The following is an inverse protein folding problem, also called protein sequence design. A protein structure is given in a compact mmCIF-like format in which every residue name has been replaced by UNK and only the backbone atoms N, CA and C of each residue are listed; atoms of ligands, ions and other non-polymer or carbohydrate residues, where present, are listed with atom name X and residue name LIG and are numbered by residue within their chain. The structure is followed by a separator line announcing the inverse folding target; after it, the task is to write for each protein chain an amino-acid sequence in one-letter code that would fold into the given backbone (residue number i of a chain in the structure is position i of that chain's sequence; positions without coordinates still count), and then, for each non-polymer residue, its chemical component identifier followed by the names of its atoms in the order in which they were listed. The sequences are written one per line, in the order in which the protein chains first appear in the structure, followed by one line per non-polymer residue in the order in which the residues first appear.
data_IF_911234380981
#
_entry.id   IF_911234380981
#
_cell.length_a   1.000
_cell.length_b   1.000
_cell.length_c   1.000
_cell.angle_alpha   90.00
_cell.angle_beta   90.00
_cell.angle_gamma   90.00
#
_symmetry.space_group_name_H-M   'P 1'
#
loop_
_entity.id
_entity.type
_entity.pdbx_description
1 polymer ?
#
# COMPACT_ATOMS: atom_id res chain seq x y z
N UNK A 1 -17.28 43.15 -42.94
CA UNK A 1 -17.81 42.06 -42.49
C UNK A 1 -16.65 40.80 -41.92
N UNK A 2 -15.75 40.63 -40.91
CA UNK A 2 -15.24 40.14 -40.80
C UNK A 2 -14.50 39.70 -39.12
N UNK A 3 -15.48 40.88 -38.18
CA UNK A 3 -15.33 40.56 -36.66
C UNK A 3 -16.70 39.46 -36.09
N UNK A 4 -16.84 39.02 -36.52
CA UNK A 4 -18.32 37.95 -35.61
C UNK A 4 -17.81 36.64 -35.40
N UNK A 5 -17.19 36.43 -36.83
CA UNK A 5 -16.19 34.75 -36.76
C UNK A 5 -15.06 34.94 -35.39
N UNK A 6 -15.08 36.21 -35.11
CA UNK A 6 -13.74 35.79 -33.92
C UNK A 6 -13.95 36.32 -32.36
N UNK A 7 -14.69 36.43 -32.87
CA UNK A 7 -16.27 36.75 -31.22
C UNK A 7 -16.56 35.00 -31.28
N UNK A 8 -16.98 34.58 -31.79
CA UNK A 8 -17.61 33.53 -31.69
C UNK A 8 -16.53 32.00 -31.22
N UNK A 9 -15.25 32.07 -32.30
CA UNK A 9 -14.10 31.42 -31.98
C UNK A 9 -13.55 31.66 -29.91
N UNK A 10 -13.58 33.25 -29.53
CA UNK A 10 -13.22 33.68 -28.15
C UNK A 10 -14.17 32.73 -27.25
N UNK A 11 -15.52 33.10 -27.36
CA UNK A 11 -16.50 32.37 -26.64
C UNK A 11 -16.45 30.80 -26.56
N UNK A 12 -16.32 30.01 -27.11
CA UNK A 12 -15.99 28.62 -27.47
C UNK A 12 -15.01 28.10 -26.57
N UNK A 13 -13.84 28.74 -26.68
CA UNK A 13 -12.53 28.72 -26.28
C UNK A 13 -12.71 28.95 -24.45
N UNK A 14 -13.83 29.70 -24.13
CA UNK A 14 -13.53 30.32 -22.41
C UNK A 14 -14.56 29.36 -22.07
N UNK A 15 -15.31 29.00 -23.20
CA UNK A 15 -16.57 27.78 -22.45
C UNK A 15 -15.77 26.21 -22.22
N UNK A 16 -14.91 26.30 -22.85
CA UNK A 16 -14.24 24.96 -22.66
C UNK A 16 -13.01 24.75 -21.75
N UNK A 17 -12.16 25.74 -21.46
CA UNK A 17 -11.91 26.56 -20.30
C UNK A 17 -12.37 25.99 -19.08
N UNK A 18 -13.57 26.46 -18.99
CA UNK A 18 -14.21 26.64 -17.81
C UNK A 18 -14.96 25.24 -17.44
N UNK A 19 -15.28 24.02 -18.38
CA UNK A 19 -15.36 23.09 -18.39
C UNK A 19 -14.46 22.57 -17.60
N UNK A 20 -13.06 22.76 -18.23
CA UNK A 20 -12.48 22.04 -17.37
C UNK A 20 -12.02 22.18 -15.97
N UNK A 21 -12.35 23.21 -15.25
CA UNK A 21 -12.54 23.54 -14.10
C UNK A 21 -13.70 23.19 -13.13
N UNK A 22 -14.00 22.74 -13.76
CA UNK A 22 -15.45 22.19 -13.04
C UNK A 22 -15.68 20.86 -13.07
N UNK A 23 -15.35 20.18 -14.00
CA UNK A 23 -15.09 18.22 -14.35
C UNK A 23 -14.18 18.21 -12.75
N UNK A 24 -14.59 17.59 -11.39
CA UNK A 24 -13.76 16.86 -10.22
C UNK A 24 -13.24 15.94 -11.38
N UNK A 25 -11.78 15.87 -10.90
CA UNK A 25 -11.32 14.81 -10.99
C UNK A 25 -12.00 13.81 -10.57
N UNK A 26 -12.52 12.73 -11.60
CA UNK A 26 -12.83 11.25 -10.60
C UNK A 26 -12.07 10.39 -10.38
N UNK A 27 -12.08 10.93 -8.89
CA UNK A 27 -11.70 10.06 -7.73
C UNK A 27 -11.83 8.85 -8.07
N UNK A 28 -10.43 8.28 -8.87
CA UNK A 28 -9.96 7.02 -9.10
C UNK A 28 -10.53 6.58 -7.78
N UNK A 29 -12.33 5.65 -7.47
CA UNK A 29 -12.31 4.99 -5.54
C UNK A 29 -10.76 3.79 -5.92
N UNK A 30 -9.58 4.27 -5.43
CA UNK A 30 -8.83 3.40 -5.02
C UNK A 30 -9.36 2.66 -4.23
N UNK A 31 -10.68 1.83 -4.37
CA UNK A 31 -10.71 1.20 -3.54
C UNK A 31 -9.56 0.25 -2.76
N UNK A 32 -8.63 0.78 -1.62
CA UNK A 32 -8.13 0.73 -0.24
C UNK A 32 -8.67 -0.57 0.17
N UNK A 33 -9.26 -1.85 -0.80
CA UNK A 33 -9.27 -3.04 0.29
C UNK A 33 -7.92 -3.17 0.78
N UNK A 34 -8.61 -2.78 2.24
CA UNK A 34 -7.91 -2.84 3.51
C UNK A 34 -7.86 -4.64 3.07
N UNK A 35 -7.11 -5.32 2.66
CA UNK A 35 -6.65 -6.72 2.51
C UNK A 35 -5.92 -7.04 3.52
N UNK A 36 -6.37 -7.22 4.26
CA UNK A 36 -5.47 -7.70 5.88
C UNK A 36 -4.56 -8.90 4.90
N UNK A 37 -3.49 -8.62 5.33
CA UNK A 37 -2.02 -9.71 4.79
C UNK A 37 -2.39 -11.30 5.60
N UNK A 38 -3.02 -11.79 4.57
CA UNK A 38 -3.19 -13.25 4.69
C UNK A 38 -1.45 -13.75 4.75
N UNK A 39 -1.32 -13.67 6.23
CA UNK A 39 0.54 -14.51 6.54
C UNK A 39 0.48 -15.86 6.65
N UNK A 40 0.83 -16.70 5.84
CA UNK A 40 0.60 -18.72 5.57
C UNK A 40 2.26 -18.80 6.89
N UNK A 41 2.02 -19.56 7.49
CA UNK A 41 3.76 -20.25 8.11
C UNK A 41 4.15 -20.98 7.74
N UNK A 42 5.18 -20.79 7.23
CA UNK A 42 5.52 -21.73 6.29
C UNK A 42 7.24 -22.43 6.89
N UNK A 43 7.46 -21.90 8.42
CA UNK A 43 8.62 -23.08 9.21
C UNK A 43 8.70 -22.27 10.90
N UNK A 44 9.28 -23.11 11.36
CA UNK A 44 9.88 -22.79 12.77
C UNK A 44 11.59 -23.77 12.72
N UNK A 45 11.74 -22.33 13.68
CA UNK A 45 13.08 -23.27 14.16
C UNK A 45 13.08 -22.75 15.57
N UNK A 46 13.85 -23.42 16.44
CA UNK A 46 14.40 -22.94 17.74
C UNK A 46 15.98 -23.34 18.26
N UNK A 47 16.44 -22.85 18.81
CA UNK A 47 17.60 -22.81 19.26
C UNK A 47 18.18 -22.09 20.40
N UNK A 48 19.06 -22.94 21.27
CA UNK A 48 19.01 -22.27 22.61
C UNK A 48 18.48 -21.33 23.33
N UNK A 49 17.98 -20.43 23.83
CA UNK A 49 17.04 -19.60 24.56
C UNK A 49 15.85 -18.88 23.44
N UNK A 50 15.82 -18.75 22.01
CA UNK A 50 15.54 -18.26 21.38
C UNK A 50 14.58 -19.31 20.41
N UNK A 51 13.34 -19.01 19.43
CA UNK A 51 12.63 -19.37 18.61
C UNK A 51 12.23 -18.57 17.42
N UNK A 52 12.18 -19.14 16.72
CA UNK A 52 11.83 -17.86 15.64
C UNK A 52 10.67 -18.99 14.00
N UNK A 53 9.80 -18.32 13.78
CA UNK A 53 8.81 -18.31 12.88
C UNK A 53 8.79 -17.57 11.95
N UNK A 54 8.46 -18.08 10.62
CA UNK A 54 8.49 -17.09 9.81
C UNK A 54 6.93 -17.76 9.10
N UNK A 55 6.19 -16.20 8.21
CA UNK A 55 5.44 -16.25 7.22
C UNK A 55 6.20 -15.91 5.95
N UNK A 56 4.94 -16.36 5.13
CA UNK A 56 4.48 -15.79 3.76
C UNK A 56 3.08 -15.07 3.53
N UNK A 57 3.28 -14.22 3.13
CA UNK A 57 2.35 -13.00 2.26
C UNK A 57 2.30 -13.33 0.96
N UNK A 58 1.30 -14.18 0.59
CA UNK A 58 1.11 -14.56 -1.18
C UNK A 58 0.91 -13.28 -2.15
N UNK A 59 -0.08 -12.70 -1.29
CA UNK A 59 -0.66 -11.54 -2.40
C UNK A 59 0.63 -10.15 -2.86
N UNK A 60 1.69 -9.74 -1.71
CA UNK A 60 2.91 -8.86 -1.80
C UNK A 60 4.04 -9.58 -2.57
N UNK A 61 4.19 -10.83 -2.04
CA UNK A 61 5.19 -11.72 -2.27
C UNK A 61 6.45 -11.10 -1.02
N UNK A 62 5.94 -10.91 0.04
CA UNK A 62 6.42 -11.31 1.47
C UNK A 62 6.78 -11.85 2.18
N UNK A 63 7.92 -11.86 3.00
CA UNK A 63 8.64 -12.90 4.23
C UNK A 63 8.31 -12.15 5.33
N UNK A 64 7.94 -13.20 6.35
CA UNK A 64 7.83 -12.16 7.64
C UNK A 64 8.61 -12.82 8.95
N UNK A 65 9.76 -13.07 9.22
CA UNK A 65 10.57 -13.40 9.94
C UNK A 65 10.71 -12.99 11.44
N UNK A 66 9.74 -13.71 12.58
CA UNK A 66 9.40 -13.25 13.82
C UNK A 66 10.23 -13.98 15.09
N UNK A 67 11.01 -13.79 15.71
CA UNK A 67 12.01 -14.00 16.98
C UNK A 67 11.58 -13.83 18.27
N UNK A 68 11.33 -14.49 18.57
CA UNK A 68 11.33 -15.14 20.34
C UNK A 68 12.39 -15.28 21.52
N UNK A 69 12.42 -14.41 22.47
CA UNK A 69 13.69 -15.17 23.02
C UNK A 69 13.65 -15.29 24.49
N UNK A 70 14.27 -15.96 25.18
CA UNK A 70 13.94 -15.88 26.73
C UNK A 70 14.54 -14.46 27.45
N UNK A 71 13.84 -13.48 28.36
CA UNK A 71 14.10 -12.70 28.69
C UNK A 71 14.73 -13.07 30.05
N UNK A 72 15.23 -11.81 30.68
CA UNK A 72 16.12 -12.49 32.15
C UNK A 72 15.03 -12.81 33.18
N UNK A 73 15.28 -13.84 34.04
CA UNK A 73 14.51 -14.60 35.06
C UNK A 73 13.18 -15.34 34.64
N UNK A 74 13.07 -15.53 33.39
CA UNK A 74 12.49 -16.69 32.86
C UNK A 74 10.90 -15.55 32.25
N UNK A 75 11.31 -14.63 32.02
CA UNK A 75 10.67 -13.22 31.46
C UNK A 75 10.57 -14.21 29.63
N UNK A 76 9.55 -13.72 28.85
CA UNK A 76 9.72 -13.61 27.69
C UNK A 76 9.91 -11.72 27.21
N UNK A 77 10.72 -12.19 26.26
CA UNK A 77 11.65 -10.76 25.52
C UNK A 77 10.68 -10.59 24.14
N UNK A 78 10.13 -9.06 24.07
CA UNK A 78 9.39 -8.87 23.25
C UNK A 78 10.09 -9.22 22.32
N UNK A 79 8.61 -9.82 20.98
CA UNK A 79 8.81 -10.41 20.04
C UNK A 79 9.50 -9.37 18.94
N UNK A 80 10.35 -9.42 17.87
CA UNK A 80 11.20 -9.32 16.97
C UNK A 80 11.32 -9.43 15.86
N UNK A 81 10.05 -8.79 14.80
CA UNK A 81 10.19 -9.23 13.42
C UNK A 81 10.78 -8.33 12.65
N UNK A 82 11.36 -9.28 11.06
CA UNK A 82 12.03 -8.41 10.64
C UNK A 82 10.79 -8.93 8.87
N UNK A 83 10.70 -7.68 7.98
CA UNK A 83 10.01 -8.08 6.58
C UNK A 83 10.76 -8.08 5.79
N UNK A 84 11.18 -9.20 4.73
CA UNK A 84 11.66 -9.21 3.24
C UNK A 84 10.65 -8.94 1.82
N UNK A 85 10.95 -8.37 0.65
CA UNK A 85 10.31 -9.02 -0.50
C UNK A 85 11.16 -10.39 -0.74
N UNK A 86 10.67 -11.46 -1.37
CA UNK A 86 10.96 -12.24 -1.78
C UNK A 86 11.61 -12.04 -3.40
N UNK A 87 13.02 -12.47 -3.42
CA UNK A 87 13.27 -12.77 -4.71
C UNK A 87 12.41 -12.46 -6.00
#
# INVERSE_FOLDING_TARGET
MKHPIRLAAVAAVALAGVAALVVPPLARSQVQVQATPVYLPIGVASAGNASMVWFHEPSSGRLLACQASAGAGGAVSPIQCASAKMP
#
